data_IF_465110769233
#
_entry.id   IF_465110769233
#
_cell.length_a   1.000
_cell.length_b   1.000
_cell.length_c   1.000
_cell.angle_alpha   90.00
_cell.angle_beta   90.00
_cell.angle_gamma   90.00
#
_symmetry.space_group_name_H-M   'P 1'
#
loop_
_entity.id
_entity.type
_entity.pdbx_description
1 polymer ?
#
# COMPACT_ATOMS: atom_id res chain seq x y z
N UNK A 1 -6.70 11.48 17.74
CA UNK A 1 -5.86 11.20 17.65
C UNK A 1 -5.61 11.41 19.59
N UNK A 2 -4.58 10.95 20.55
CA UNK A 2 -3.84 11.14 21.51
C UNK A 2 -2.54 11.78 21.50
N UNK A 3 -1.84 12.69 22.12
CA UNK A 3 -0.60 13.43 21.86
C UNK A 3 0.27 12.40 21.71
N UNK A 4 0.89 11.28 22.40
CA UNK A 4 1.60 10.48 21.61
C UNK A 4 2.05 9.76 20.63
N UNK A 5 0.76 9.06 20.50
CA UNK A 5 0.23 8.47 18.70
C UNK A 5 0.89 9.35 17.86
N UNK A 6 -0.18 11.02 17.72
CA UNK A 6 0.19 11.97 17.08
C UNK A 6 2.00 12.37 16.65
N UNK A 7 2.75 12.41 18.05
CA UNK A 7 4.18 12.29 17.87
C UNK A 7 4.70 11.05 17.22
N UNK A 8 4.53 10.46 17.92
CA UNK A 8 4.67 8.60 17.23
C UNK A 8 4.40 8.82 15.40
N UNK A 9 3.32 9.37 15.01
CA UNK A 9 2.81 9.61 13.59
C UNK A 9 4.10 10.48 12.58
N UNK A 10 4.61 11.57 13.67
CA UNK A 10 5.53 12.50 12.61
C UNK A 10 6.64 11.92 12.41
N UNK A 11 6.94 11.51 13.63
CA UNK A 11 8.20 10.48 13.62
C UNK A 11 8.38 9.57 13.05
N UNK A 12 7.46 8.94 12.39
CA UNK A 12 7.32 7.25 11.27
C UNK A 12 7.59 8.35 10.14
N UNK A 13 6.57 8.88 9.84
CA UNK A 13 6.93 9.75 8.65
C UNK A 13 7.85 10.54 8.20
N UNK A 14 8.58 11.31 9.11
CA UNK A 14 10.25 11.95 9.52
C UNK A 14 11.28 10.96 8.76
N UNK A 15 11.28 9.53 9.62
CA UNK A 15 11.83 8.57 8.96
C UNK A 15 11.89 7.51 8.02
N UNK A 16 10.31 8.25 7.08
CA UNK A 16 10.42 7.54 6.11
C UNK A 16 10.93 8.42 4.93
N UNK A 17 10.99 10.17 5.31
CA UNK A 17 11.24 10.81 3.94
C UNK A 17 9.54 11.52 3.40
N UNK A 18 8.78 11.33 4.25
CA UNK A 18 7.42 11.89 4.36
C UNK A 18 7.18 12.77 5.09
N UNK A 19 6.72 13.75 4.48
CA UNK A 19 6.01 15.51 5.61
C UNK A 19 4.77 15.46 4.92
N UNK A 20 3.96 16.67 5.20
CA UNK A 20 2.75 17.08 4.87
C UNK A 20 2.07 17.39 3.93
N UNK A 21 3.10 18.29 3.07
CA UNK A 21 3.10 17.95 1.44
C UNK A 21 3.25 16.79 0.84
N UNK A 22 3.67 15.61 0.88
CA UNK A 22 4.11 14.58 0.36
C UNK A 22 3.70 13.60 0.96
N UNK A 23 2.31 13.17 1.76
CA UNK A 23 1.97 12.11 2.42
C UNK A 23 1.41 11.19 1.54
N UNK A 24 0.98 11.68 0.50
CA UNK A 24 -0.32 11.21 -0.47
C UNK A 24 0.72 9.72 -0.97
N UNK A 25 1.79 9.79 -1.02
CA UNK A 25 3.19 9.23 -1.78
C UNK A 25 3.06 7.66 -0.91
N UNK A 26 2.49 7.88 0.27
CA UNK A 26 2.72 6.53 1.23
C UNK A 26 1.34 5.58 0.99
N UNK A 27 0.71 6.20 -0.10
CA UNK A 27 -0.48 4.99 -0.49
C UNK A 27 0.32 4.28 -1.73
N UNK A 28 1.43 4.16 -2.09
CA UNK A 28 2.24 4.07 -2.99
C UNK A 28 3.00 2.55 -2.31
N UNK A 29 3.28 2.64 -0.80
CA UNK A 29 4.53 1.62 -0.40
C UNK A 29 3.71 0.58 -0.28
N UNK A 30 2.68 0.16 0.38
CA UNK A 30 1.67 -0.73 0.22
C UNK A 30 2.05 -1.88 -1.41
N UNK A 31 1.63 -1.13 -2.28
CA UNK A 31 1.82 -1.35 -3.98
C UNK A 31 3.41 -2.04 -4.11
N UNK A 32 4.33 -1.39 -3.74
CA UNK A 32 5.65 -1.82 -4.03
C UNK A 32 6.20 -2.68 -3.18
N UNK A 33 5.95 -2.90 -1.92
CA UNK A 33 5.53 -3.53 -1.01
C UNK A 33 5.37 -5.22 -1.71
N UNK A 34 4.34 -5.01 -2.30
CA UNK A 34 3.69 -6.77 -2.96
C UNK A 34 4.59 -7.15 -4.08
N UNK A 35 5.14 -6.01 -4.72
CA UNK A 35 5.74 -5.97 -5.95
C UNK A 35 7.63 -6.75 -5.50
N UNK A 36 7.47 -6.37 -4.81
CA UNK A 36 9.01 -6.79 -4.35
C UNK A 36 8.62 -8.02 -3.27
N UNK A 37 7.26 -8.75 -3.44
CA UNK A 37 7.84 -10.07 -2.76
C UNK A 37 8.49 -11.24 -3.28
N UNK A 38 8.59 -10.97 -4.33
CA UNK A 38 9.48 -12.35 -5.00
C UNK A 38 11.14 -12.10 -5.03
N UNK A 39 11.62 -10.95 -4.39
CA UNK A 39 12.98 -10.22 -4.30
C UNK A 39 13.31 -9.37 -5.86
N UNK A 40 12.21 -9.47 -6.61
CA UNK A 40 12.31 -8.40 -7.84
C UNK A 40 11.17 -7.67 -8.13
N UNK A 41 11.42 -6.43 -8.53
CA UNK A 41 10.06 -5.92 -9.23
C UNK A 41 10.01 -6.18 -10.94
N UNK A 42 8.80 -6.92 -11.42
CA UNK A 42 8.81 -7.19 -12.63
C UNK A 42 8.29 -5.73 -13.38
N UNK A 43 8.29 -6.32 -14.89
CA UNK A 43 8.01 -5.35 -15.98
C UNK A 43 6.55 -4.48 -15.70
N UNK A 44 5.59 -5.30 -15.97
CA UNK A 44 4.58 -5.18 -14.90
C UNK A 44 3.97 -4.15 -14.28
N UNK A 45 4.24 -5.12 -13.51
CA UNK A 45 4.12 -4.63 -11.82
C UNK A 45 4.59 -2.76 -11.31
N UNK A 46 5.63 -2.66 -12.35
CA UNK A 46 6.20 -1.45 -12.45
C UNK A 46 5.52 -0.55 -13.48
N UNK A 47 5.15 -0.84 -14.52
CA UNK A 47 3.89 -0.17 -15.32
C UNK A 47 2.79 0.19 -14.91
N UNK A 48 1.92 -1.15 -13.81
CA UNK A 48 0.82 -0.62 -12.57
C UNK A 48 0.88 0.56 -12.09
N UNK A 49 2.37 -0.01 -11.12
CA UNK A 49 2.25 1.14 -10.03
C UNK A 49 2.38 2.30 -10.16
N UNK A 50 3.21 2.56 -11.63
CA UNK A 50 3.45 4.12 -12.31
C UNK A 50 1.90 4.46 -12.92
N UNK A 51 1.48 4.15 -13.24
CA UNK A 51 -0.07 3.76 -13.57
C UNK A 51 -1.02 4.34 -12.81
N UNK A 52 -1.02 3.72 -11.72
CA UNK A 52 -1.97 3.78 -10.99
C UNK A 52 -1.53 5.36 -9.92
N UNK A 53 -0.33 5.38 -9.88
CA UNK A 53 0.56 6.68 -9.01
C UNK A 53 -0.08 7.99 -9.86
N UNK A 54 -0.13 7.38 -11.03
CA UNK A 54 -0.67 9.05 -12.37
C UNK A 54 -2.44 9.17 -12.03
N UNK A 55 -3.00 7.88 -12.48
CA UNK A 55 -4.40 8.39 -12.26
C UNK A 55 -5.02 8.56 -10.59
N UNK A 56 -4.69 8.21 -9.60
CA UNK A 56 -4.77 8.63 -8.69
C UNK A 56 -4.23 9.66 -7.39
N UNK A 57 -3.16 10.66 -8.39
CA UNK A 57 -2.83 11.70 -8.87
C UNK A 57 -1.74 11.66 -7.36
N UNK A 58 -1.38 10.63 -6.75
CA UNK A 58 -0.53 10.34 -5.29
C UNK A 58 1.01 11.07 -5.36
N UNK A 59 1.45 11.50 -6.85
CA UNK A 59 2.67 12.44 -6.90
C UNK A 59 2.47 13.68 -7.27
N UNK A 60 1.24 14.46 -7.14
CA UNK A 60 0.84 15.57 -7.35
C UNK A 60 1.58 16.58 -6.67
N UNK A 61 1.59 16.22 -5.60
CA UNK A 61 2.04 17.25 -4.26
C UNK A 61 4.13 17.16 -4.20
N UNK A 62 4.22 15.99 -5.12
CA UNK A 62 5.68 15.26 -4.75
C UNK A 62 5.88 14.08 -4.29
N UNK A 63 7.06 13.42 -3.85
CA UNK A 63 7.07 11.82 -3.87
C UNK A 63 7.98 11.47 -5.11
N UNK A 64 7.99 12.14 -6.24
CA UNK A 64 8.68 11.15 -7.05
C UNK A 64 10.05 10.69 -6.78
N UNK A 65 10.62 11.27 -6.49
CA UNK A 65 12.23 10.50 -6.30
C UNK A 65 11.87 9.36 -5.17
N UNK A 66 10.80 9.96 -3.96
CA UNK A 66 11.01 8.47 -3.10
C UNK A 66 10.10 7.62 -3.70
N UNK A 67 9.37 7.29 -4.49
CA UNK A 67 8.99 6.40 -5.61
C UNK A 67 9.87 5.72 -6.13
N UNK A 68 10.66 6.71 -7.17
CA UNK A 68 12.06 5.99 -7.66
C UNK A 68 12.73 5.42 -6.75
N UNK A 69 13.04 5.87 -5.58
CA UNK A 69 14.25 5.01 -5.05
C UNK A 69 13.22 3.43 -4.53
N UNK A 70 12.05 3.55 -3.77
CA UNK A 70 11.58 2.46 -3.65
C UNK A 70 11.34 1.30 -4.68
N UNK A 71 11.19 1.74 -6.42
CA UNK A 71 11.11 0.91 -7.16
C UNK A 71 12.37 0.67 -7.49
N UNK A 72 13.70 0.89 -7.47
CA UNK A 72 14.67 1.04 -7.55
C UNK A 72 15.63 0.01 -6.20
N UNK A 73 15.61 0.06 -5.27
CA UNK A 73 15.89 -0.35 -3.99
C UNK A 73 14.67 -0.78 -2.90
N UNK A 74 14.79 -1.95 -2.43
CA UNK A 74 13.85 -2.51 -1.58
C UNK A 74 13.62 -1.37 -0.24
N UNK A 75 12.41 -1.32 -0.12
CA UNK A 75 13.02 -0.64 1.55
C UNK A 75 12.71 -1.88 2.70
N UNK A 76 13.52 -1.67 3.55
CA UNK A 76 13.44 -2.67 4.75
C UNK A 76 12.41 -2.63 5.60
N UNK A 77 12.04 -3.87 5.82
CA UNK A 77 11.35 -4.20 6.93
C UNK A 77 11.09 -3.03 8.19
N UNK A 78 11.66 -2.42 8.72
CA UNK A 78 11.52 -1.26 9.60
C UNK A 78 10.60 -0.02 8.97
N UNK A 79 10.90 0.33 7.53
CA UNK A 79 10.55 1.06 6.71
C UNK A 79 9.04 0.65 6.29
N UNK A 80 8.82 -0.49 5.92
CA UNK A 80 7.26 -1.23 5.81
C UNK A 80 6.43 -0.96 6.94
N UNK A 81 7.25 -1.25 8.51
CA UNK A 81 6.38 -1.13 9.37
C UNK A 81 6.07 0.22 10.02
N UNK A 82 6.82 1.12 9.34
CA UNK A 82 6.40 2.35 10.01
C UNK A 82 5.61 3.11 8.93
N UNK A 83 5.47 2.58 7.80
CA UNK A 83 5.07 3.27 6.68
C UNK A 83 3.74 2.83 6.59
N UNK A 84 3.38 1.39 7.12
CA UNK A 84 1.80 0.92 6.80
C UNK A 84 0.90 1.28 8.60
N UNK A 85 1.99 1.39 9.84
CA UNK A 85 1.10 2.23 10.78
C UNK A 85 1.01 3.27 10.65
N UNK A 86 2.03 4.79 10.07
CA UNK A 86 1.38 5.62 9.25
C UNK A 86 0.01 5.56 8.61
N UNK A 87 0.19 4.73 8.35
CA UNK A 87 -1.40 4.75 6.64
C UNK A 87 -2.44 4.93 7.63
N UNK A 88 -2.52 3.97 8.45
CA UNK A 88 -3.43 3.82 9.40
C UNK A 88 -3.83 4.31 10.40
N UNK A 89 -2.77 5.56 10.79
CA UNK A 89 -2.90 6.58 12.27
C UNK A 89 -3.35 7.75 10.79
N UNK A 90 -3.23 7.69 9.72
CA UNK A 90 -3.46 8.90 8.86
C UNK A 90 -4.65 8.54 8.51
N UNK A 91 -5.36 7.24 8.35
CA UNK A 91 -6.59 6.94 7.94
C UNK A 91 -7.55 7.17 9.11
N UNK A 92 -7.32 7.38 10.26
CA UNK A 92 -7.80 7.28 11.59
C UNK A 92 -8.37 8.78 12.22
N UNK A 93 -6.93 9.61 11.50
CA UNK A 93 -6.89 11.17 12.02
C UNK A 93 -7.92 11.83 11.60
N UNK A 94 -8.51 12.24 12.43
CA UNK A 94 -9.13 13.58 12.21
C UNK A 94 -8.84 15.04 12.03
N UNK A 95 -7.42 15.03 11.96
CA UNK A 95 -6.41 16.32 12.00
C UNK A 95 -6.17 16.34 10.37
N UNK A 96 -5.90 17.97 10.00
CA UNK A 96 -6.31 18.31 8.55
C UNK A 96 -4.70 17.46 7.75
N UNK A 97 -4.03 16.90 8.12
CA UNK A 97 -3.04 15.82 7.70
C UNK A 97 -3.54 14.71 7.20
N UNK A 98 -3.42 14.34 6.37
CA UNK A 98 -4.12 12.36 5.90
C UNK A 98 -5.67 12.87 5.52
N UNK A 99 -6.24 14.18 4.85
CA UNK A 99 -7.54 14.10 4.75
C UNK A 99 -7.80 13.40 3.66
N UNK A 100 -6.96 12.77 2.56
CA UNK A 100 -6.95 12.48 1.70
C UNK A 100 -6.95 10.31 1.80
N UNK A 101 -6.34 10.19 2.75
CA UNK A 101 -6.04 9.22 3.30
C UNK A 101 -7.34 8.82 4.16
N UNK A 102 -8.20 7.57 3.93
CA UNK A 102 -9.18 7.46 4.50
C UNK A 102 -9.63 5.59 4.69
N UNK A 103 -10.57 5.36 5.74
CA UNK A 103 -10.84 4.05 6.16
C UNK A 103 -11.31 3.40 4.54
N UNK A 104 -12.19 4.35 3.99
CA UNK A 104 -12.40 3.75 2.74
C UNK A 104 -11.03 3.93 1.53
N UNK A 105 -10.52 4.43 1.90
CA UNK A 105 -9.28 4.53 0.50
C UNK A 105 -8.20 3.01 0.79
N UNK A 106 -8.20 2.77 2.16
CA UNK A 106 -7.26 1.65 2.83
C UNK A 106 -8.15 0.42 2.03
N UNK A 107 -9.24 0.55 1.59
CA UNK A 107 -10.31 -1.08 1.14
C UNK A 107 -9.64 -0.67 -0.58
N UNK A 108 -9.49 -0.19 -1.19
CA UNK A 108 -9.54 0.60 -2.51
C UNK A 108 -7.58 0.36 -2.71
N UNK A 109 -7.34 0.68 -1.71
CA UNK A 109 -5.70 0.29 -1.78
C UNK A 109 -5.33 -1.37 -1.69
N UNK A 110 -6.07 -2.17 -1.24
CA UNK A 110 -5.94 -3.18 -1.15
C UNK A 110 -6.06 -3.77 -2.12
N UNK A 111 -7.10 -3.20 -2.86
CA UNK A 111 -7.46 -4.17 -4.44
C UNK A 111 -6.78 -3.61 -5.55
N UNK A 112 -6.15 -2.49 -5.18
CA UNK A 112 -4.77 -1.63 -6.18
C UNK A 112 -3.36 -2.68 -6.05
N UNK A 113 -3.12 -3.02 -4.71
CA UNK A 113 -2.09 -4.05 -4.40
C UNK A 113 -2.50 -5.56 -5.29
N UNK A 114 -3.64 -5.71 -5.22
CA UNK A 114 -4.10 -7.29 -6.05
C UNK A 114 -3.92 -6.89 -7.40
N UNK A 115 -4.35 -5.78 -8.03
CA UNK A 115 -4.07 -5.17 -9.72
C UNK A 115 -2.58 -5.12 -9.58
N UNK A 116 -1.55 -4.80 -9.08
CA UNK A 116 -0.17 -5.18 -9.34
C UNK A 116 0.22 -6.05 -9.41
N UNK A 117 0.06 -7.36 -8.54
CA UNK A 117 -0.07 -8.89 -8.36
C UNK A 117 0.08 -9.64 -9.88
N UNK A 118 -1.43 -9.38 -10.01
CA UNK A 118 -2.23 -9.65 -11.60
C UNK A 118 -1.64 -9.14 -12.85
N UNK A 119 -0.96 -7.78 -12.73
CA UNK A 119 0.17 -7.38 -13.94
C UNK A 119 1.17 -8.05 -13.98
N UNK A 120 1.67 -8.88 -13.24
CA UNK A 120 3.06 -9.75 -13.33
C UNK A 120 2.60 -10.79 -14.61
N UNK A 121 1.09 -11.10 -14.42
CA UNK A 121 0.40 -12.25 -15.30
C UNK A 121 0.66 -11.99 -16.78
N UNK A 122 1.88 -12.84 -17.26
CA UNK A 122 1.88 -13.47 -18.17
C UNK A 122 3.11 -13.90 -18.75
N UNK A 123 3.34 -15.30 -18.98
CA UNK A 123 4.25 -15.94 -20.32
C UNK A 123 3.49 -17.25 -19.79
N UNK A 124 2.72 -18.19 -20.93
CA UNK A 124 2.25 -19.36 -21.09
C UNK A 124 0.91 -19.78 -20.32
N UNK A 125 -0.06 -18.58 -20.85
CA UNK A 125 -1.38 -19.16 -21.81
C UNK A 125 -2.46 -20.66 -20.34
N UNK A 126 -2.23 -20.53 -19.11
CA UNK A 126 -3.11 -21.06 -18.42
C UNK A 126 -3.35 -20.49 -17.06
N UNK A 127 -4.26 -20.18 -16.55
CA UNK A 127 -4.12 -19.60 -15.11
C UNK A 127 -4.31 -18.40 -14.43
N UNK A 128 -5.44 -17.81 -13.85
CA UNK A 128 -5.00 -16.51 -13.28
C UNK A 128 -4.77 -16.41 -11.85
N UNK A 129 -3.13 -16.82 -11.65
CA UNK A 129 -3.29 -16.56 -10.02
C UNK A 129 -1.78 -15.85 -9.88
N UNK A 130 -2.31 -14.84 -8.94
CA UNK A 130 -1.36 -14.44 -8.34
C UNK A 130 -0.36 -15.41 -7.59
N UNK A 131 0.35 -14.91 -7.40
CA UNK A 131 2.02 -16.01 -6.97
C UNK A 131 2.07 -16.05 -5.48
N UNK A 132 2.14 -17.37 -4.37
CA UNK A 132 2.08 -17.61 -3.60
C UNK A 132 2.66 -16.37 -2.67
N UNK A 133 4.05 -15.96 -2.90
CA UNK A 133 4.58 -14.96 -2.19
C UNK A 133 4.16 -13.20 -2.22
N UNK A 134 3.29 -12.66 -3.58
CA UNK A 134 2.65 -12.02 -3.37
C UNK A 134 0.88 -12.23 -2.85
N UNK A 135 0.90 -13.24 -2.60
CA UNK A 135 -0.60 -13.27 -1.79
C UNK A 135 -0.29 -13.18 -0.07
N UNK A 136 0.72 -13.90 0.34
CA UNK A 136 1.81 -13.76 1.44
C UNK A 136 1.62 -12.04 1.60
N UNK A 137 1.96 -11.37 0.90
CA UNK A 137 2.79 -9.52 1.01
C UNK A 137 1.24 -8.94 1.12
N UNK A 138 0.36 -9.68 0.63
CA UNK A 138 -0.83 -9.14 0.28
C UNK A 138 -1.78 -9.31 1.43
N UNK A 139 -1.61 -10.70 1.97
CA UNK A 139 -1.86 -11.18 3.26
C UNK A 139 -1.14 -10.06 4.70
N UNK A 140 -0.20 -9.57 4.66
CA UNK A 140 0.77 -9.01 5.36
C UNK A 140 0.58 -7.24 5.37
N UNK A 141 -0.45 -6.89 4.08
CA UNK A 141 -0.36 -5.45 3.94
C UNK A 141 -2.11 -5.35 4.76
N UNK A 142 -3.21 -6.12 4.82
CA UNK A 142 -3.46 -6.85 5.46
C UNK A 142 -4.28 -6.83 6.89
N UNK A 143 -5.01 -7.57 7.95
CA UNK A 143 -4.01 -7.55 8.84
C UNK A 143 -3.14 -6.30 9.11
N UNK A 144 -2.13 -5.46 8.81
CA UNK A 144 -1.69 -4.46 8.74
C UNK A 144 -2.25 -3.01 8.81
N UNK A 145 -3.46 -3.12 8.06
CA UNK A 145 -4.22 -2.26 7.81
C UNK A 145 -6.03 -2.15 8.21
N UNK A 146 -5.96 -3.50 9.08
CA UNK A 146 -7.06 -3.85 9.70
C UNK A 146 -6.48 -4.27 11.19
N UNK A 147 -5.00 -4.03 11.86
CA UNK A 147 -4.59 -4.05 12.70
C UNK A 147 -5.19 -3.90 14.41
N UNK A 148 -6.30 -3.42 13.78
CA UNK A 148 -7.24 -3.44 15.54
C UNK A 148 -8.63 -3.02 15.24
N UNK A 149 -9.11 -4.00 14.89
CA UNK A 149 -10.29 -4.12 14.76
C UNK A 149 -10.90 -5.71 14.57
N UNK A 150 -10.28 -7.03 14.20
CA UNK A 150 -10.87 -7.88 14.85
C UNK A 150 -11.62 -8.59 13.44
N UNK A 151 -11.78 -8.15 12.75
CA UNK A 151 -12.38 -8.69 11.60
C UNK A 151 -11.32 -9.75 10.75
N UNK A 152 -11.67 -11.31 10.40
CA UNK A 152 -10.75 -12.18 9.88
C UNK A 152 -10.86 -11.56 8.25
N UNK A 153 -9.90 -11.90 7.71
CA UNK A 153 -9.36 -11.76 6.84
C UNK A 153 -10.63 -12.73 5.59
N UNK A 154 -10.75 -13.82 6.38
CA UNK A 154 -11.75 -14.97 5.72
C UNK A 154 -13.42 -13.92 4.96
N UNK A 155 -13.81 -12.93 5.95
CA UNK A 155 -15.33 -12.16 5.60
C UNK A 155 -14.76 -11.12 4.60
N UNK A 156 -13.72 -10.71 4.35
CA UNK A 156 -13.25 -9.84 3.59
C UNK A 156 -12.97 -10.22 2.25
N UNK A 157 -12.71 -11.20 2.00
CA UNK A 157 -12.31 -12.61 1.08
C UNK A 157 -13.79 -12.63 0.51
N UNK A 158 -14.46 -13.18 1.36
CA UNK A 158 -15.96 -13.59 1.04
C UNK A 158 -16.71 -12.71 0.66
N UNK A 159 -16.84 -11.28 0.93
CA UNK A 159 -17.30 -9.80 0.45
C UNK A 159 -16.63 -9.65 -0.98
N UNK A 160 -15.21 -9.40 -1.11
CA UNK A 160 -14.65 -9.47 -2.48
C UNK A 160 -15.28 -10.43 -3.34
N UNK A 161 -15.03 -11.79 -2.84
CA UNK A 161 -15.35 -12.59 -4.09
C UNK A 161 -17.03 -12.66 -4.11
N UNK A 162 -18.03 -12.02 -3.74
CA UNK A 162 -19.32 -12.27 -3.74
C UNK A 162 -19.90 -10.91 -4.78
N UNK A 163 -19.46 -10.18 -5.14
CA UNK A 163 -19.19 -9.33 -6.12
C UNK A 163 -20.10 -10.05 -7.85
N UNK A 164 -21.50 -9.59 -7.71
CA UNK A 164 -22.37 -10.82 -9.05
C UNK A 164 -21.89 -9.49 -10.03
N UNK A 165 -21.51 -10.59 -11.25
CA UNK A 165 -21.16 -10.72 -12.39
C UNK A 165 -22.54 -9.69 -13.36
#
# INVERSE_FOLDING_TARGET
MNEEKHKLLLKDLKDIGINAKNYQVLSLLPLVFVAWADGKIQKGEYVEIMKIAKERHYLHKGGEKLLAHWLNEEPTPSYYEKGFRALVELARSEDAIGEDITPKNLKELLDMCMDVAKSAGGLWGKLWSVAPEEEVAIAKIASALAIDDGESWGELLEDLSSEPS
#
